data_IF_919016340944
#
_entry.id   IF_919016340944
#
_cell.length_a   1.000
_cell.length_b   1.000
_cell.length_c   1.000
_cell.angle_alpha   90.00
_cell.angle_beta   90.00
_cell.angle_gamma   90.00
#
_symmetry.space_group_name_H-M   'P 1'
#
loop_
_entity.id
_entity.type
_entity.pdbx_description
1 polymer ?
#
# COMPACT_ATOMS: atom_id res chain seq x y z
N UNK A 1 28.58 -70.69 78.60
CA UNK A 1 28.57 -69.46 78.27
C UNK A 1 29.55 -69.36 77.52
N UNK A 2 29.60 -68.67 76.19
CA UNK A 2 30.03 -68.30 75.11
C UNK A 2 30.61 -69.50 74.36
N UNK A 3 30.26 -70.15 72.93
CA UNK A 3 30.57 -69.64 71.52
C UNK A 3 31.50 -69.12 71.42
N UNK A 4 32.29 -69.93 69.91
CA UNK A 4 32.61 -68.94 68.95
C UNK A 4 33.10 -70.53 68.18
N UNK A 5 31.88 -70.60 67.37
CA UNK A 5 32.15 -70.19 65.65
C UNK A 5 32.87 -70.90 64.41
N UNK A 6 33.07 -71.75 63.97
CA UNK A 6 33.72 -72.43 63.09
C UNK A 6 33.76 -71.07 61.47
N UNK A 7 34.31 -70.42 61.23
CA UNK A 7 33.88 -70.01 60.00
C UNK A 7 34.55 -71.10 58.89
N UNK A 8 33.45 -71.14 57.92
CA UNK A 8 33.25 -71.67 56.37
C UNK A 8 33.80 -70.93 55.91
N UNK A 9 35.20 -70.50 55.39
CA UNK A 9 35.39 -69.80 54.00
C UNK A 9 34.87 -70.52 52.70
N UNK A 10 33.51 -69.91 52.24
CA UNK A 10 33.04 -70.52 51.53
C UNK A 10 33.87 -70.13 49.88
N UNK A 11 35.05 -70.73 49.64
CA UNK A 11 35.89 -70.14 48.03
C UNK A 11 34.75 -70.03 47.13
N UNK A 12 34.20 -68.70 47.04
CA UNK A 12 33.31 -69.27 45.81
C UNK A 12 34.26 -68.68 44.66
N UNK A 13 34.97 -70.36 43.73
CA UNK A 13 35.31 -69.88 42.34
C UNK A 13 35.02 -69.43 41.52
N UNK A 14 35.20 -67.76 41.18
CA UNK A 14 34.77 -67.23 40.34
C UNK A 14 36.05 -67.75 39.00
N UNK A 15 34.90 -68.44 38.36
CA UNK A 15 35.29 -69.20 37.00
C UNK A 15 35.12 -68.27 36.07
N UNK A 16 36.78 -67.63 35.89
CA UNK A 16 37.36 -66.44 34.96
C UNK A 16 37.56 -67.29 33.49
N UNK A 17 35.57 -67.57 32.96
CA UNK A 17 35.97 -67.70 30.91
C UNK A 17 36.51 -66.25 30.34
N UNK A 18 37.36 -66.50 29.75
CA UNK A 18 38.23 -65.51 29.14
C UNK A 18 37.73 -65.60 27.60
N UNK A 19 37.39 -64.66 27.15
CA UNK A 19 36.86 -63.98 25.77
C UNK A 19 36.85 -64.92 25.07
N UNK A 20 36.72 -65.57 23.80
CA UNK A 20 37.58 -66.13 22.86
C UNK A 20 37.68 -65.42 21.78
N UNK A 21 38.55 -65.10 20.84
CA UNK A 21 39.05 -63.95 19.80
C UNK A 21 37.68 -63.79 18.84
N UNK A 22 36.95 -65.39 18.74
CA UNK A 22 35.44 -65.30 17.53
C UNK A 22 34.55 -64.45 18.46
N UNK A 23 34.28 -64.54 19.75
CA UNK A 23 33.31 -63.56 20.28
C UNK A 23 33.59 -62.18 20.24
N UNK A 24 34.84 -61.66 20.90
CA UNK A 24 35.66 -60.00 20.40
C UNK A 24 35.23 -59.72 19.18
N UNK A 25 35.90 -60.74 18.19
CA UNK A 25 35.52 -60.04 16.97
C UNK A 25 33.78 -60.52 16.19
N UNK A 26 32.99 -60.78 16.82
CA UNK A 26 31.42 -61.42 16.82
C UNK A 26 31.12 -60.07 17.71
N UNK A 27 31.09 -60.10 18.53
CA UNK A 27 30.85 -58.54 19.69
C UNK A 27 31.51 -57.34 18.59
N UNK A 28 32.55 -56.90 18.55
CA UNK A 28 33.22 -55.79 17.75
C UNK A 28 32.28 -55.60 15.91
N UNK A 29 32.19 -56.37 15.10
CA UNK A 29 31.33 -56.70 14.25
C UNK A 29 30.21 -56.23 14.30
N UNK A 30 29.18 -56.85 14.90
CA UNK A 30 27.57 -56.29 15.60
C UNK A 30 28.00 -54.95 16.49
N UNK A 31 28.91 -54.47 17.40
CA UNK A 31 29.03 -53.24 17.89
C UNK A 31 29.15 -51.99 16.64
N UNK A 32 30.06 -52.65 16.14
CA UNK A 32 29.98 -51.83 14.42
C UNK A 32 28.51 -51.43 13.86
N UNK A 33 28.29 -52.45 13.53
CA UNK A 33 27.42 -52.39 12.14
C UNK A 33 25.90 -51.64 13.17
N UNK A 34 26.32 -51.79 14.27
CA UNK A 34 24.70 -50.58 15.28
C UNK A 34 25.74 -49.26 15.31
N UNK A 35 26.47 -49.20 15.42
CA UNK A 35 27.16 -47.64 15.58
C UNK A 35 26.74 -46.93 13.92
N UNK A 36 27.04 -47.66 12.87
CA UNK A 36 26.27 -47.21 11.66
C UNK A 36 25.28 -46.67 11.45
N UNK A 37 24.34 -47.60 12.15
CA UNK A 37 22.86 -47.58 11.95
C UNK A 37 22.39 -46.53 12.54
N UNK A 38 23.05 -46.29 14.04
CA UNK A 38 22.25 -45.69 15.19
C UNK A 38 23.16 -43.60 14.05
N UNK A 39 24.80 -43.85 14.08
CA UNK A 39 25.15 -42.81 12.58
C UNK A 39 24.17 -41.87 11.91
N UNK A 40 23.79 -43.26 11.25
CA UNK A 40 22.72 -42.42 9.74
C UNK A 40 21.46 -42.46 10.68
N UNK A 41 20.64 -42.76 11.39
CA UNK A 41 19.52 -42.26 12.16
C UNK A 41 19.83 -40.70 12.61
N UNK A 42 20.78 -40.64 13.34
CA UNK A 42 20.94 -39.14 13.93
C UNK A 42 21.49 -37.95 12.98
N UNK A 43 22.16 -38.73 11.35
CA UNK A 43 22.14 -37.60 10.00
C UNK A 43 21.31 -37.60 9.66
N UNK A 44 20.09 -38.48 9.82
CA UNK A 44 18.47 -38.34 9.15
C UNK A 44 18.00 -37.26 9.64
N UNK A 45 17.90 -37.50 11.39
CA UNK A 45 17.45 -36.03 12.12
C UNK A 45 17.77 -34.95 11.97
N UNK A 46 19.26 -34.82 12.19
CA UNK A 46 19.88 -33.66 12.13
C UNK A 46 19.71 -32.67 10.41
N UNK A 47 19.53 -33.68 9.65
CA UNK A 47 19.10 -32.88 8.40
C UNK A 47 17.53 -32.54 8.21
N UNK A 48 16.44 -33.36 9.01
CA UNK A 48 15.06 -33.49 9.22
C UNK A 48 14.70 -32.20 10.36
N UNK A 49 15.67 -32.07 11.37
CA UNK A 49 15.72 -30.61 12.04
C UNK A 49 16.48 -29.32 11.34
N UNK A 50 17.31 -29.67 10.62
CA UNK A 50 17.41 -28.26 9.87
C UNK A 50 16.30 -27.65 9.12
N UNK A 51 16.07 -29.12 8.14
CA UNK A 51 15.02 -28.19 6.96
C UNK A 51 13.73 -27.82 7.73
N UNK A 52 13.28 -27.89 8.91
CA UNK A 52 12.28 -27.52 9.86
C UNK A 52 12.46 -25.94 9.94
N UNK A 53 13.38 -26.09 10.47
CA UNK A 53 14.16 -24.76 11.10
C UNK A 53 14.13 -23.84 10.22
N UNK A 54 14.64 -24.17 8.75
CA UNK A 54 14.94 -23.33 7.51
C UNK A 54 13.35 -22.95 7.52
N UNK A 55 12.32 -23.83 6.94
CA UNK A 55 10.89 -23.44 7.02
C UNK A 55 10.14 -22.69 8.07
N UNK A 56 10.76 -22.61 9.29
CA UNK A 56 10.03 -21.72 10.17
C UNK A 56 10.69 -20.00 9.97
N UNK A 57 12.20 -20.07 9.74
CA UNK A 57 12.73 -19.22 9.25
C UNK A 57 11.79 -18.46 8.63
N UNK A 58 11.60 -18.93 7.13
CA UNK A 58 11.09 -18.56 5.93
C UNK A 58 9.31 -18.05 6.64
N UNK A 59 8.98 -18.58 7.30
CA UNK A 59 7.49 -18.37 7.72
C UNK A 59 7.35 -17.07 8.22
N UNK A 60 8.57 -16.72 9.15
CA UNK A 60 8.97 -15.95 10.49
C UNK A 60 8.79 -14.73 9.33
N UNK A 61 9.91 -14.72 8.49
CA UNK A 61 10.27 -13.74 7.47
C UNK A 61 8.78 -13.25 6.83
N UNK A 62 8.09 -14.09 6.22
CA UNK A 62 6.93 -13.90 5.47
C UNK A 62 6.34 -13.37 6.21
N UNK A 63 5.97 -13.40 7.34
CA UNK A 63 4.83 -13.30 8.57
C UNK A 63 5.04 -11.41 8.81
N UNK A 64 6.15 -11.72 8.93
CA UNK A 64 7.17 -9.67 9.32
C UNK A 64 6.80 -9.00 8.15
N UNK A 65 7.17 -9.67 6.73
CA UNK A 65 6.93 -8.65 5.35
C UNK A 65 5.72 -8.56 5.29
N UNK A 66 4.38 -9.48 5.38
CA UNK A 66 3.03 -9.28 5.03
C UNK A 66 2.36 -8.31 6.26
N UNK A 67 2.95 -8.60 7.47
CA UNK A 67 2.19 -7.66 8.56
C UNK A 67 2.65 -6.19 8.66
N UNK A 68 4.17 -6.65 7.61
CA UNK A 68 4.32 -4.96 7.74
C UNK A 68 3.41 -3.73 6.85
N UNK A 69 3.51 -4.68 5.32
CA UNK A 69 2.48 -4.38 4.25
C UNK A 69 0.96 -4.23 4.99
N UNK A 70 0.36 -5.26 4.94
CA UNK A 70 -1.12 -4.90 6.13
C UNK A 70 -1.11 -4.07 7.24
N UNK A 71 -0.31 -3.47 7.80
CA UNK A 71 -0.22 -2.54 8.34
C UNK A 71 -0.22 -1.25 7.30
N UNK A 72 1.03 -0.88 6.70
CA UNK A 72 0.82 -0.10 5.88
C UNK A 72 -0.40 0.73 4.72
N UNK A 73 -1.20 -0.65 4.48
CA UNK A 73 -2.20 -0.39 3.88
C UNK A 73 -3.64 -0.58 4.76
N UNK A 74 -3.14 -1.02 6.01
CA UNK A 74 -4.39 -0.20 7.15
C UNK A 74 -4.44 1.70 7.02
N UNK A 75 -3.02 2.15 7.17
CA UNK A 75 -3.11 3.26 7.16
C UNK A 75 -2.95 4.04 6.11
N UNK A 76 -3.03 3.07 4.57
CA UNK A 76 -3.47 4.07 3.56
C UNK A 76 -4.94 4.55 3.44
N UNK A 77 -5.18 5.55 2.09
CA UNK A 77 -6.39 6.27 1.81
C UNK A 77 -6.92 5.42 1.07
N UNK A 78 -5.93 5.27 -0.16
CA UNK A 78 -5.88 4.48 -1.16
C UNK A 78 -4.91 3.41 -1.84
N UNK A 79 -5.47 2.57 -2.18
CA UNK A 79 -4.02 1.44 -3.27
C UNK A 79 -4.28 1.78 -4.51
N UNK A 80 -3.14 1.94 -5.17
CA UNK A 80 -3.03 1.64 -6.59
C UNK A 80 -2.43 0.97 -7.43
N UNK A 81 -3.20 0.18 -7.83
CA UNK A 81 -2.04 -1.41 -9.06
C UNK A 81 -1.98 -0.84 -10.50
N UNK A 82 -1.71 0.02 -10.70
CA UNK A 82 -1.82 0.84 -11.84
C UNK A 82 -0.44 1.62 -11.87
N UNK A 83 0.21 1.69 -13.28
CA UNK A 83 1.58 1.96 -13.39
C UNK A 83 1.41 3.85 -13.41
N UNK A 84 0.46 4.06 -13.95
CA UNK A 84 -0.29 5.25 -14.96
C UNK A 84 -0.49 6.35 -13.34
N UNK A 85 -1.01 5.08 -12.73
CA UNK A 85 -1.88 6.54 -11.42
C UNK A 85 -0.88 7.27 -10.69
N UNK A 86 0.50 6.74 -11.38
CA UNK A 86 1.88 6.97 -9.70
C UNK A 86 2.64 7.46 -10.70
N UNK A 87 3.61 8.83 -10.26
CA UNK A 87 4.48 9.27 -10.87
C UNK A 87 5.79 8.65 -10.34
N UNK A 88 6.29 7.49 -10.98
CA UNK A 88 7.61 6.54 -10.87
C UNK A 88 8.55 6.90 -11.10
N UNK A 89 8.95 8.05 -11.65
CA UNK A 89 10.22 8.92 -11.27
C UNK A 89 10.60 9.82 -9.84
N UNK A 90 9.77 9.87 -8.62
CA UNK A 90 9.66 10.16 -7.50
C UNK A 90 10.82 9.63 -6.91
N UNK A 91 10.91 8.37 -7.06
CA UNK A 91 11.71 7.43 -6.80
C UNK A 91 13.43 7.71 -7.06
N UNK A 92 14.60 7.99 -6.03
CA UNK A 92 15.85 8.07 -6.77
C UNK A 92 16.46 7.24 -7.75
N UNK A 93 15.62 5.83 -7.59
CA UNK A 93 16.14 5.08 -8.79
C UNK A 93 15.17 4.95 -9.69
N UNK A 94 14.90 4.93 -11.32
CA UNK A 94 14.03 4.53 -11.98
C UNK A 94 13.58 3.46 -11.61
N UNK A 95 12.02 3.21 -12.30
CA UNK A 95 11.43 2.38 -11.63
C UNK A 95 11.15 1.42 -13.36
N UNK A 96 10.89 0.58 -13.42
CA UNK A 96 10.11 0.35 -14.88
C UNK A 96 8.67 -0.22 -14.36
N UNK A 97 8.00 0.13 -14.99
CA UNK A 97 6.47 0.54 -14.92
C UNK A 97 5.77 -1.38 -15.21
N UNK A 98 6.36 -1.66 -16.07
CA UNK A 98 5.76 -2.96 -16.82
C UNK A 98 6.24 -4.25 -15.93
N UNK A 99 7.17 -4.33 -16.06
CA UNK A 99 8.51 -5.51 -15.25
C UNK A 99 8.74 -4.97 -13.41
N UNK A 100 9.14 -3.63 -13.19
CA UNK A 100 9.43 -4.09 -11.43
C UNK A 100 7.63 -3.91 -10.52
N UNK A 101 7.39 -2.79 -10.75
CA UNK A 101 6.07 -2.20 -10.09
C UNK A 101 4.88 -2.94 -9.74
N UNK A 102 4.58 -3.47 -8.29
CA UNK A 102 3.49 -4.11 -8.38
C UNK A 102 2.39 -3.48 -7.46
N UNK A 103 2.17 -2.45 -6.75
CA UNK A 103 1.81 -2.01 -6.07
C UNK A 103 2.19 -0.47 -5.73
N UNK A 104 1.11 0.62 -5.24
CA UNK A 104 1.21 1.89 -4.81
C UNK A 104 0.65 2.29 -3.46
N UNK A 105 0.68 2.79 -2.49
CA UNK A 105 0.03 3.26 -1.47
C UNK A 105 -0.11 4.64 -1.14
N UNK A 106 -1.19 5.11 -1.50
CA UNK A 106 -1.25 6.80 -0.69
C UNK A 106 -2.11 6.71 0.39
N UNK A 107 -0.64 6.96 1.22
CA UNK A 107 -0.58 6.64 2.79
C UNK A 107 -1.92 8.17 3.04
N UNK A 108 -0.91 9.28 3.02
CA UNK A 108 -1.58 10.74 3.30
C UNK A 108 -1.52 11.60 2.12
N UNK A 109 -2.36 12.63 1.68
CA UNK A 109 -2.04 12.98 0.51
C UNK A 109 -1.18 14.62 0.81
N UNK A 110 -0.88 14.70 1.56
CA UNK A 110 0.76 15.66 1.75
C UNK A 110 2.31 14.42 2.00
N UNK A 111 1.94 13.39 1.93
CA UNK A 111 3.19 12.65 1.75
C UNK A 111 3.04 11.82 0.15
N UNK A 112 4.41 12.08 -0.27
CA UNK A 112 4.57 10.73 -1.56
C UNK A 112 3.71 9.33 -1.40
N UNK A 113 3.59 8.75 -2.29
CA UNK A 113 3.10 7.80 -2.24
C UNK A 113 3.90 6.53 -2.23
N UNK A 114 3.61 5.96 -1.12
CA UNK A 114 5.10 4.45 -1.13
C UNK A 114 4.80 3.29 -2.06
N UNK A 115 5.71 3.05 -2.94
CA UNK A 115 5.37 2.49 -4.19
C UNK A 115 6.33 1.09 -3.88
N UNK A 116 5.72 0.07 -4.42
CA UNK A 116 6.36 -1.44 -3.94
C UNK A 116 6.68 -1.72 -5.72
N UNK A 117 7.78 -2.37 -5.74
CA UNK A 117 8.50 -3.06 -6.58
C UNK A 117 9.31 -3.96 -6.54
N UNK A 118 9.13 -5.17 -7.32
CA UNK A 118 10.66 -5.85 -7.35
C UNK A 118 11.46 -5.61 -7.88
N UNK A 119 12.98 -5.91 -7.75
CA UNK A 119 14.10 -5.67 -8.64
C UNK A 119 15.06 -6.84 -8.45
N UNK A 120 15.93 -6.93 -9.48
CA UNK A 120 16.71 -7.74 -9.69
C UNK A 120 18.08 -7.63 -8.12
N UNK A 121 18.93 -8.54 -8.19
CA UNK A 121 19.61 -8.68 -7.22
C UNK A 121 21.02 -8.54 -7.96
N UNK A 122 21.27 -8.42 -8.92
CA UNK A 122 22.34 -8.02 -9.91
C UNK A 122 22.88 -6.65 -9.96
N UNK A 123 21.98 -6.31 -9.57
CA UNK A 123 22.62 -4.44 -10.17
C UNK A 123 22.73 -3.90 -8.69
N UNK A 124 23.31 -4.71 -7.54
CA UNK A 124 23.71 -4.21 -6.53
C UNK A 124 24.63 -3.48 -5.88
N UNK A 125 25.28 -2.59 -6.26
CA UNK A 125 26.59 -2.09 -6.14
C UNK A 125 27.28 -2.31 -4.80
N UNK A 126 27.09 -3.21 -4.10
CA UNK A 126 27.39 -3.18 -2.90
C UNK A 126 28.23 -5.06 -3.10
N UNK A 127 27.77 -5.56 -4.02
CA UNK A 127 28.26 -6.89 -4.07
C UNK A 127 27.56 -8.09 -3.32
N UNK A 128 26.94 -7.54 -2.46
CA UNK A 128 25.99 -8.35 -1.15
C UNK A 128 25.22 -9.61 -1.85
N UNK A 129 25.56 -11.21 -0.89
CA UNK A 129 24.97 -11.42 -1.21
C UNK A 129 23.93 -12.12 -0.70
N UNK A 130 22.74 -11.62 -1.78
CA UNK A 130 21.19 -11.90 -1.59
C UNK A 130 20.66 -13.57 -1.53
N UNK A 131 20.16 -13.94 -0.79
CA UNK A 131 19.39 -15.18 -1.13
C UNK A 131 18.39 -14.44 -2.55
N UNK A 132 17.94 -15.67 -3.53
CA UNK A 132 17.09 -15.39 -4.92
C UNK A 132 17.51 -14.75 -5.37
N UNK A 133 16.95 -14.24 -7.14
CA UNK A 133 17.18 -13.57 -7.70
C UNK A 133 17.17 -12.31 -7.57
N UNK A 134 15.77 -11.96 -7.22
CA UNK A 134 15.05 -10.24 -6.81
C UNK A 134 14.81 -10.44 -5.43
N UNK A 135 15.17 -9.32 -5.26
CA UNK A 135 14.36 -8.82 -3.86
C UNK A 135 13.07 -7.53 -3.62
N UNK A 136 12.59 -7.74 -3.02
CA UNK A 136 11.39 -6.89 -2.58
C UNK A 136 11.74 -5.36 -2.50
N UNK A 137 11.16 -4.45 -3.03
CA UNK A 137 12.04 -3.08 -2.46
C UNK A 137 10.60 -1.80 -2.17
N UNK A 138 10.65 -1.15 -1.28
CA UNK A 138 9.89 -0.07 -0.95
C UNK A 138 10.51 1.52 -1.70
N UNK A 139 9.78 2.31 -2.01
CA UNK A 139 10.17 3.66 -2.16
C UNK A 139 8.85 4.78 -1.76
N UNK A 140 9.48 5.21 -0.86
CA UNK A 140 8.46 5.94 -0.35
C UNK A 140 9.02 6.84 0.47
N UNK A 141 7.71 7.38 1.66
CA UNK A 141 8.05 8.20 3.19
C UNK A 141 9.14 7.58 3.63
N UNK A 142 9.97 8.23 4.60
CA UNK A 142 10.96 7.24 5.83
C UNK A 142 9.90 6.82 6.42
N UNK A 143 10.35 6.32 7.60
CA UNK A 143 9.63 5.80 8.86
C UNK A 143 10.91 6.20 10.29
N UNK A 144 10.34 6.98 10.81
CA UNK A 144 11.36 7.22 12.21
C UNK A 144 11.34 5.81 13.26
N UNK A 145 12.14 5.78 14.18
CA UNK A 145 12.25 4.84 15.33
C UNK A 145 10.90 4.64 16.02
N UNK A 146 9.83 5.38 15.93
CA UNK A 146 8.52 5.15 16.51
C UNK A 146 7.37 4.83 15.62
N UNK A 147 8.02 4.50 14.04
CA UNK A 147 6.98 3.86 13.35
C UNK A 147 6.30 5.74 13.17
N UNK A 148 6.53 6.12 13.04
CA UNK A 148 5.95 7.49 12.23
C UNK A 148 6.63 7.81 11.30
N UNK A 149 5.50 8.40 9.99
CA UNK A 149 5.78 8.93 8.47
C UNK A 149 6.77 9.91 8.73
N UNK A 150 7.75 10.52 8.21
CA UNK A 150 8.77 11.35 8.11
C UNK A 150 8.24 12.12 7.01
N UNK A 151 8.36 13.59 6.59
CA UNK A 151 8.10 14.47 5.75
C UNK A 151 9.73 14.93 5.64
N UNK A 152 10.72 14.88 6.49
CA UNK A 152 11.80 15.15 6.33
C UNK A 152 12.82 14.65 5.74
N UNK A 153 13.49 15.63 4.20
CA UNK A 153 14.55 15.18 3.57
C UNK A 153 16.26 15.73 4.15
N UNK A 154 15.47 16.04 5.89
CA UNK A 154 16.57 15.93 6.73
C UNK A 154 16.91 15.32 7.87
N UNK A 155 18.09 14.32 7.84
CA UNK A 155 18.92 13.78 8.91
C UNK A 155 18.36 12.57 9.78
N UNK A 156 17.69 11.26 9.08
CA UNK A 156 18.07 9.68 9.56
C UNK A 156 17.38 8.83 8.50
N UNK A 157 18.90 8.37 8.03
CA UNK A 157 18.77 7.12 7.34
C UNK A 157 18.19 6.90 5.89
N UNK A 158 16.68 7.50 6.13
CA UNK A 158 15.98 7.10 5.11
C UNK A 158 15.29 8.32 4.24
N UNK A 159 16.05 8.91 3.19
CA UNK A 159 15.91 10.09 2.59
C UNK A 159 14.47 10.07 1.61
N UNK A 160 13.46 10.66 2.21
CA UNK A 160 12.02 10.39 1.04
C UNK A 160 12.54 9.87 -0.14
N UNK A 161 11.80 8.78 -0.77
CA UNK A 161 12.25 8.71 -2.33
C UNK A 161 13.40 7.75 -2.25
N UNK A 162 13.88 7.60 -1.08
CA UNK A 162 15.36 6.53 -1.44
C UNK A 162 14.63 4.98 -1.26
N UNK A 163 14.77 4.33 -2.21
CA UNK A 163 14.08 2.56 -2.59
C UNK A 163 15.26 2.02 -1.09
N UNK A 164 14.49 1.53 0.06
CA UNK A 164 14.93 0.56 1.14
C UNK A 164 14.48 -1.12 0.44
N UNK A 165 15.07 -1.82 0.85
CA UNK A 165 14.94 -3.31 0.53
C UNK A 165 14.15 -4.06 2.16
N UNK A 166 13.05 -4.38 1.68
CA UNK A 166 12.15 -4.98 2.50
C UNK A 166 12.42 -6.93 3.03
N UNK A 167 12.38 -7.13 1.95
CA UNK A 167 13.23 -8.51 2.18
C UNK A 167 13.87 -9.43 0.80
N UNK A 168 14.57 -10.48 1.15
CA UNK A 168 15.30 -10.41 -0.20
C UNK A 168 14.26 -12.06 -0.47
N UNK A 169 14.89 -13.20 -1.01
CA UNK A 169 14.09 -14.37 -1.60
C UNK A 169 13.53 -14.59 -1.88
N UNK A 170 13.34 -13.76 -3.33
CA UNK A 170 12.30 -13.65 -4.48
C UNK A 170 13.23 -13.94 -5.77
N UNK A 171 12.78 -14.69 -6.59
CA UNK A 171 13.42 -14.82 -7.94
C UNK A 171 12.03 -15.22 -9.32
N UNK A 172 12.08 -15.53 -10.72
CA UNK A 172 11.29 -15.68 -11.28
C UNK A 172 9.96 -16.35 -11.09
N UNK A 173 10.47 -17.30 -10.74
CA UNK A 173 8.45 -18.08 -10.24
C UNK A 173 8.32 -18.12 -8.83
N UNK A 174 9.14 -17.04 -8.20
CA UNK A 174 8.15 -16.75 -7.03
C UNK A 174 8.88 -15.27 -6.36
N UNK A 175 7.80 -14.56 -6.43
CA UNK A 175 7.39 -13.26 -6.43
C UNK A 175 6.37 -12.63 -5.62
N UNK A 176 6.17 -11.64 -5.35
CA UNK A 176 5.43 -10.76 -5.26
C UNK A 176 4.25 -10.43 -6.19
N UNK A 177 2.64 -10.76 -6.25
CA UNK A 177 2.24 -10.91 -6.94
C UNK A 177 0.62 -9.91 -6.53
N UNK A 178 0.26 -9.24 -7.27
CA UNK A 178 -1.38 -8.29 -6.57
C UNK A 178 -2.29 -9.18 -7.61
N UNK A 179 -3.49 -9.94 -6.80
CA UNK A 179 -4.90 -10.83 -7.22
C UNK A 179 -5.64 -9.65 -7.52
N UNK A 180 -5.43 -8.31 -7.02
CA UNK A 180 -6.66 -7.12 -6.84
C UNK A 180 -6.13 -7.05 -8.50
N UNK A 181 -7.90 -7.00 -8.63
CA UNK A 181 -7.97 -6.38 -10.30
C UNK A 181 -8.53 -4.79 -10.72
N UNK A 182 -8.45 -3.94 -9.70
CA UNK A 182 -8.65 -2.52 -9.83
C UNK A 182 -7.77 -1.71 -9.70
N UNK A 183 -7.57 -0.96 -10.50
CA UNK A 183 -6.59 0.10 -10.96
C UNK A 183 -6.84 1.38 -9.48
N UNK A 184 -7.41 1.32 -8.67
CA UNK A 184 -8.11 1.99 -7.73
C UNK A 184 -8.59 1.28 -6.56
N UNK A 185 -8.73 0.77 -5.24
CA UNK A 185 -8.87 0.35 -4.63
C UNK A 185 -8.72 0.57 -3.10
N UNK A 186 -9.45 0.12 -2.09
CA UNK A 186 -9.21 0.20 -0.53
C UNK A 186 -8.83 -1.24 0.25
N UNK A 187 -8.54 -1.92 -0.72
CA UNK A 187 -8.38 -3.22 -0.56
C UNK A 187 -6.78 -3.45 -1.44
N UNK A 188 -6.39 -4.60 -0.51
CA UNK A 188 -5.07 -4.90 -1.19
C UNK A 188 -5.13 -6.63 -1.17
N UNK A 189 -5.02 -7.19 -2.31
CA UNK A 189 -5.08 -8.77 -1.87
C UNK A 189 -3.57 -9.66 -2.62
N UNK A 190 -2.84 -9.81 -2.21
CA UNK A 190 -1.23 -9.97 -3.00
C UNK A 190 -1.02 -11.82 -2.51
N UNK A 191 -0.31 -12.47 -3.02
CA UNK A 191 0.54 -13.45 -2.73
C UNK A 191 1.84 -13.27 -2.44
N UNK A 192 2.55 -13.81 -1.42
CA UNK A 192 4.14 -13.26 -1.64
C UNK A 192 4.80 -14.39 -1.14
N UNK A 193 5.83 -14.87 -2.11
CA UNK A 193 6.45 -16.34 -1.87
C UNK A 193 7.94 -15.65 -1.82
N UNK A 194 8.90 -16.52 -0.88
CA UNK A 194 10.11 -16.68 -0.66
C UNK A 194 10.84 -17.89 -0.60
N UNK A 195 12.15 -18.02 -1.11
CA UNK A 195 12.86 -18.71 -1.13
C UNK A 195 14.13 -18.79 -0.13
N UNK A 196 14.37 -19.97 0.42
CA UNK A 196 15.09 -20.04 1.45
C UNK A 196 16.52 -20.52 0.79
N UNK A 197 17.37 -20.74 1.39
CA UNK A 197 18.52 -20.91 1.54
C UNK A 197 18.49 -22.47 0.93
N UNK A 198 18.57 -22.84 -0.37
CA UNK A 198 18.27 -24.15 -0.87
C UNK A 198 17.24 -24.18 -1.82
N UNK A 199 16.58 -25.52 -1.63
CA UNK A 199 14.81 -25.87 -2.24
C UNK A 199 13.65 -25.54 -1.53
N UNK A 200 14.04 -25.30 -0.43
CA UNK A 200 12.91 -24.15 0.52
C UNK A 200 12.20 -23.17 0.02
N UNK A 201 10.92 -23.44 -0.58
CA UNK A 201 10.03 -22.12 -1.16
C UNK A 201 8.58 -22.06 0.34
N UNK A 202 8.65 -20.69 0.94
CA UNK A 202 7.22 -20.45 1.31
C UNK A 202 6.62 -19.58 0.85
N UNK A 203 5.27 -19.93 0.43
CA UNK A 203 4.39 -19.17 -0.37
C UNK A 203 2.93 -18.83 0.45
N UNK A 204 2.79 -17.61 0.61
CA UNK A 204 1.20 -17.28 0.97
C UNK A 204 0.65 -16.34 0.74
N UNK A 205 -0.78 -16.16 0.77
CA UNK A 205 -1.73 -14.73 0.25
C UNK A 205 -2.11 -14.42 1.49
N UNK A 206 -2.29 -12.93 1.48
CA UNK A 206 -2.87 -12.12 2.59
C UNK A 206 -4.11 -10.70 1.99
N UNK A 207 -4.95 -10.76 2.48
CA UNK A 207 -5.80 -9.81 2.05
C UNK A 207 -6.03 -8.86 3.10
N UNK A 208 -5.90 -7.53 2.75
CA UNK A 208 -5.86 -5.80 3.62
C UNK A 208 -7.30 -5.44 3.32
N UNK A 209 -7.40 -4.39 4.01
CA UNK A 209 -8.39 -2.94 3.26
C UNK A 209 -7.69 -2.05 4.39
N UNK A 210 -7.71 -0.50 3.87
CA UNK A 210 -7.73 0.50 4.43
C UNK A 210 -8.36 0.64 5.23
N UNK A 211 -7.84 1.22 6.75
CA UNK A 211 -9.07 1.46 7.56
C UNK A 211 -9.35 3.13 7.57
N UNK A 212 -8.63 4.12 6.76
CA UNK A 212 -8.81 5.50 6.19
C UNK A 212 -9.84 5.65 5.44
N UNK A 213 -11.06 5.66 6.00
CA UNK A 213 -12.27 6.45 4.61
C UNK A 213 -11.37 8.54 4.89
N UNK A 214 -11.36 8.61 3.64
CA UNK A 214 -11.16 9.78 3.47
C UNK A 214 -12.68 10.79 3.96
N UNK A 215 -12.48 11.51 5.04
CA UNK A 215 -13.63 12.16 5.43
C UNK A 215 -13.24 13.23 4.50
N UNK A 216 -14.34 13.47 3.14
CA UNK A 216 -13.70 14.33 2.41
C UNK A 216 -14.71 15.91 3.31
N UNK A 217 -13.34 16.23 4.52
CA UNK A 217 -14.13 17.52 5.30
C UNK A 217 -13.88 18.86 4.09
N UNK A 218 -15.07 18.51 3.34
CA UNK A 218 -15.32 19.88 3.04
C UNK A 218 -16.21 21.13 3.39
N UNK A 219 -14.82 22.32 3.59
CA UNK A 219 -14.81 23.10 4.35
C UNK A 219 -16.37 23.85 4.55
N UNK A 220 -17.01 24.17 5.36
CA UNK A 220 -18.22 24.60 6.03
C UNK A 220 -18.31 26.51 5.32
N UNK A 221 -17.42 26.76 4.74
CA UNK A 221 -17.20 28.31 3.86
C UNK A 221 -17.90 28.02 2.48
N UNK A 222 -18.90 28.89 2.75
CA UNK A 222 -19.99 28.92 1.29
C UNK A 222 -19.23 28.84 -0.01
N UNK A 223 -17.67 29.23 -0.01
CA UNK A 223 -17.04 29.63 -1.32
C UNK A 223 -15.66 28.66 -0.94
N UNK A 224 -15.11 27.88 -1.59
CA UNK A 224 -13.70 27.21 -1.55
C UNK A 224 -12.82 28.10 -2.49
N UNK A 225 -13.09 29.12 -3.36
CA UNK A 225 -12.83 29.98 -4.11
C UNK A 225 -12.82 31.21 -3.48
N UNK A 226 -12.03 31.19 -2.25
CA UNK A 226 -11.67 32.75 -1.79
C UNK A 226 -10.40 33.05 -2.39
N UNK A 227 -10.21 34.29 -2.32
CA UNK A 227 -9.35 35.19 -2.20
C UNK A 227 -7.67 34.52 -1.69
N UNK A 228 -7.85 33.83 -0.20
CA UNK A 228 -6.86 33.42 0.60
C UNK A 228 -6.83 31.90 -0.02
N UNK A 229 -5.28 31.88 -0.24
CA UNK A 229 -5.00 31.11 -1.52
C UNK A 229 -5.10 29.67 -0.60
N UNK A 230 -5.98 29.04 -0.23
CA UNK A 230 -6.48 27.89 0.29
C UNK A 230 -6.12 26.79 -0.88
N UNK A 231 -4.67 26.53 -1.15
CA UNK A 231 -4.44 25.38 -1.83
C UNK A 231 -4.99 24.05 -0.94
N UNK A 232 -6.08 23.67 -1.15
CA UNK A 232 -6.87 22.65 -0.89
C UNK A 232 -5.85 21.39 -1.22
N UNK A 233 -5.15 21.02 -0.11
CA UNK A 233 -3.90 19.53 -0.51
C UNK A 233 -4.26 18.62 -1.39
N UNK A 234 -3.77 18.70 -2.58
CA UNK A 234 -4.37 17.30 -3.29
C UNK A 234 -5.42 17.38 -4.47
N UNK A 235 -6.11 19.17 -4.35
CA UNK A 235 -6.30 19.57 -5.56
C UNK A 235 -6.06 20.12 -6.22
N UNK A 236 -6.20 19.85 -7.84
CA UNK A 236 -5.62 20.53 -9.02
C UNK A 236 -6.75 21.68 -9.23
N UNK A 237 -5.61 23.21 -8.68
CA UNK A 237 -7.03 24.24 -8.80
C UNK A 237 -6.63 25.27 -10.27
N UNK A 238 -7.17 25.38 -10.75
CA UNK A 238 -8.01 26.30 -12.01
C UNK A 238 -8.83 27.03 -11.31
N UNK A 239 -8.27 28.53 -12.15
CA UNK A 239 -8.68 29.58 -12.26
C UNK A 239 -9.45 30.14 -13.03
N UNK A 240 -10.58 31.65 -13.36
CA UNK A 240 -10.92 32.04 -14.23
C UNK A 240 -10.55 33.56 -14.10
N UNK A 241 -10.82 34.16 -13.13
CA UNK A 241 -10.46 34.95 -12.67
C UNK A 241 -10.66 36.41 -13.22
N UNK A 242 -11.26 36.82 -14.51
CA UNK A 242 -11.42 37.78 -15.53
C UNK A 242 -13.46 37.73 -15.13
N UNK A 243 -13.12 39.56 -15.59
CA UNK A 243 -14.65 39.77 -15.19
C UNK A 243 -15.56 39.56 -16.84
N UNK A 244 -15.50 38.37 -17.75
CA UNK A 244 -15.84 37.93 -18.78
C UNK A 244 -16.34 36.45 -18.62
N UNK A 245 -16.88 36.02 -19.46
CA UNK A 245 -17.40 34.84 -19.59
C UNK A 245 -15.93 34.09 -20.33
N UNK A 246 -15.57 33.04 -19.33
CA UNK A 246 -13.88 32.13 -19.64
C UNK A 246 -14.91 30.53 -19.92
N UNK A 247 -13.96 29.64 -20.92
CA UNK A 247 -14.11 28.59 -20.62
C UNK A 247 -12.80 27.67 -19.76
N UNK A 248 -13.43 27.64 -18.86
CA UNK A 248 -12.56 26.57 -18.20
C UNK A 248 -12.67 24.97 -17.67
N UNK A 249 -12.05 24.49 -18.52
CA UNK A 249 -11.57 23.02 -18.55
C UNK A 249 -10.26 22.13 -18.27
N UNK A 250 -10.30 21.58 -17.74
CA UNK A 250 -8.75 20.48 -17.68
C UNK A 250 -8.60 20.15 -18.82
N UNK A 251 -7.31 20.52 -18.87
CA UNK A 251 -6.48 19.93 -20.46
C UNK A 251 -6.54 18.47 -19.71
N UNK A 252 -7.17 17.81 -21.39
CA UNK A 252 -7.01 16.49 -21.39
C UNK A 252 -5.69 15.77 -21.09
N UNK A 253 -5.27 15.27 -19.66
CA UNK A 253 -3.48 14.84 -19.80
C UNK A 253 -2.96 15.46 -19.10
N UNK A 254 -3.51 16.88 -18.20
CA UNK A 254 -2.65 17.25 -17.76
C UNK A 254 -2.83 16.90 -15.85
N UNK A 255 -3.55 16.12 -15.84
CA UNK A 255 -3.95 15.85 -14.55
C UNK A 255 -4.51 14.47 -14.70
N UNK A 256 -3.68 13.54 -13.52
CA UNK A 256 -3.99 11.68 -13.71
C UNK A 256 -6.15 11.62 -13.57
N UNK A 257 -5.91 10.81 -14.54
CA UNK A 257 -7.48 10.56 -14.38
C UNK A 257 -8.29 10.57 -13.32
N UNK A 258 -7.60 9.90 -12.33
CA UNK A 258 -8.15 9.79 -10.79
C UNK A 258 -7.92 10.92 -9.56
N UNK A 259 -7.79 12.35 -10.29
CA UNK A 259 -6.94 13.02 -9.19
C UNK A 259 -8.27 14.18 -9.30
N UNK A 260 -8.77 14.82 -8.56
CA UNK A 260 -9.62 15.26 -8.09
C UNK A 260 -9.68 16.93 -8.09
N UNK A 261 -10.21 17.76 -9.10
CA UNK A 261 -10.12 19.08 -9.38
C UNK A 261 -10.68 19.99 -8.43
N UNK A 262 -10.34 21.33 -8.05
CA UNK A 262 -11.35 22.22 -7.88
C UNK A 262 -11.20 23.36 -9.27
N UNK A 263 -12.48 24.04 -9.47
CA UNK A 263 -12.30 24.64 -10.51
C UNK A 263 -12.76 25.93 -9.92
N UNK A 264 -12.57 27.05 -10.25
CA UNK A 264 -12.74 28.36 -9.65
C UNK A 264 -13.02 29.54 -10.67
N UNK A 265 -14.53 29.98 -11.15
CA UNK A 265 -15.06 30.80 -12.23
C UNK A 265 -14.55 31.97 -11.53
N UNK A 266 -14.86 32.26 -10.61
CA UNK A 266 -14.90 34.15 -9.53
C UNK A 266 -16.10 34.79 -10.26
N UNK A 267 -16.86 34.45 -11.28
CA UNK A 267 -17.76 35.33 -11.96
C UNK A 267 -17.64 35.40 -13.49
N UNK A 268 -18.56 36.05 -14.09
CA UNK A 268 -18.06 36.69 -15.37
C UNK A 268 -18.90 35.82 -16.54
N UNK A 269 -19.51 34.84 -15.97
CA UNK A 269 -20.58 33.84 -16.83
C UNK A 269 -19.82 32.45 -17.44
N UNK A 270 -18.99 31.79 -16.81
CA UNK A 270 -17.81 31.30 -17.25
C UNK A 270 -18.31 29.82 -17.59
N UNK A 271 -18.65 29.35 -18.85
CA UNK A 271 -18.77 27.24 -18.16
C UNK A 271 -17.42 26.75 -18.06
N UNK A 272 -17.61 26.31 -17.08
CA UNK A 272 -16.85 24.94 -16.60
C UNK A 272 -16.91 23.46 -16.58
N UNK A 273 -15.93 22.74 -17.10
CA UNK A 273 -16.23 21.42 -17.15
C UNK A 273 -14.72 20.87 -16.45
N UNK A 274 -15.69 19.60 -15.39
CA UNK A 274 -14.84 18.86 -14.90
C UNK A 274 -14.22 17.53 -15.44
N UNK A 275 -13.75 17.13 -14.98
CA UNK A 275 -12.93 15.71 -15.34
C UNK A 275 -13.70 14.67 -15.38
N UNK A 276 -13.15 12.84 -14.91
CA UNK A 276 -13.27 11.87 -14.82
C UNK A 276 -13.51 11.75 -13.40
N UNK A 277 -12.95 12.53 -12.33
CA UNK A 277 -12.36 12.82 -10.67
C UNK A 277 -13.37 13.00 -10.30
N UNK A 278 -13.81 12.78 -9.05
CA UNK A 278 -14.67 14.13 -8.29
C UNK A 278 -14.06 14.93 -7.82
N UNK A 279 -14.82 16.11 -8.82
CA UNK A 279 -14.82 17.49 -8.64
C UNK A 279 -15.46 18.73 -7.82
N UNK A 280 -14.31 19.37 -7.43
CA UNK A 280 -15.44 20.71 -6.73
C UNK A 280 -15.35 21.96 -8.15
N UNK A 281 -16.66 22.59 -8.46
CA UNK A 281 -16.81 23.82 -9.49
C UNK A 281 -17.31 25.04 -9.40
N UNK A 282 -16.71 25.29 -8.50
CA UNK A 282 -17.83 26.99 -8.44
C UNK A 282 -17.68 27.87 -9.59
N UNK A 283 -18.76 28.54 -9.78
CA UNK A 283 -18.29 29.86 -10.94
C UNK A 283 -18.31 30.69 -10.00
N UNK A 284 -19.14 31.21 -8.52
CA UNK A 284 -18.38 32.55 -7.87
C UNK A 284 -19.21 34.13 -8.61
N UNK A 285 -19.24 34.51 -8.02
CA UNK A 285 -19.86 36.00 -8.29
C UNK A 285 -18.91 37.10 -8.54
N UNK A 286 -19.20 37.99 -9.36
CA UNK A 286 -18.47 39.08 -9.32
C UNK A 286 -18.64 40.29 -8.56
N UNK A 287 -17.82 40.87 -7.95
CA UNK A 287 -18.41 41.42 -6.59
C UNK A 287 -18.31 42.61 -7.36
N UNK A 288 -19.56 43.03 -6.71
CA UNK A 288 -20.64 44.46 -7.38
C UNK A 288 -21.10 44.55 -8.53
N UNK A 289 -21.53 43.33 -8.82
CA UNK A 289 -22.12 42.98 -10.06
C UNK A 289 -23.52 43.74 -10.01
N UNK A 290 -24.27 44.20 -10.95
CA UNK A 290 -25.78 44.89 -10.94
C UNK A 290 -26.15 43.91 -11.48
N UNK A 291 -27.61 43.52 -11.16
CA UNK A 291 -28.33 43.05 -12.23
C UNK A 291 -28.84 43.12 -13.23
N UNK A 292 -28.83 42.16 -14.10
CA UNK A 292 -28.88 41.29 -14.34
C UNK A 292 -27.21 40.40 -13.41
N UNK A 293 -27.33 39.30 -12.98
CA UNK A 293 -25.91 38.85 -12.92
C UNK A 293 -25.38 37.54 -14.31
N UNK A 294 -24.30 37.91 -14.36
CA UNK A 294 -23.96 36.27 -15.18
C UNK A 294 -24.17 35.12 -15.03
N UNK A 295 -24.85 34.13 -15.62
CA UNK A 295 -24.94 32.97 -15.79
C UNK A 295 -23.92 32.30 -16.51
N UNK A 296 -23.34 31.04 -15.37
CA UNK A 296 -22.19 30.07 -15.71
C UNK A 296 -23.08 28.42 -16.06
N UNK A 297 -22.22 28.01 -16.78
CA UNK A 297 -22.83 26.90 -17.15
C UNK A 297 -21.80 25.90 -16.40
N UNK A 298 -22.08 24.77 -15.65
CA UNK A 298 -21.14 23.97 -15.11
C UNK A 298 -21.49 22.30 -15.40
N UNK A 299 -20.28 21.74 -15.57
CA UNK A 299 -20.11 20.21 -16.51
C UNK A 299 -19.43 19.45 -15.65
N UNK A 300 -20.01 18.53 -14.44
CA UNK A 300 -19.38 17.92 -13.53
C UNK A 300 -18.25 16.33 -14.27
N UNK A 301 -19.10 15.76 -15.22
CA UNK A 301 -18.85 14.93 -16.62
C UNK A 301 -19.36 13.37 -15.14
N UNK A 302 -17.73 12.90 -15.12
CA UNK A 302 -18.10 11.57 -14.34
C UNK A 302 -17.58 12.04 -13.32
N UNK A 303 -18.61 11.30 -12.02
CA UNK A 303 -17.85 11.28 -10.89
C UNK A 303 -18.90 11.54 -9.54
N UNK A 304 -18.62 11.86 -8.65
CA UNK A 304 -18.80 12.60 -7.82
C UNK A 304 -18.85 13.92 -7.49
N UNK A 305 -19.23 14.42 -8.44
CA UNK A 305 -18.80 16.03 -8.63
C UNK A 305 -19.42 16.91 -7.27
N UNK A 306 -19.08 17.72 -6.83
CA UNK A 306 -19.89 19.21 -6.37
C UNK A 306 -19.77 20.43 -6.81
N UNK A 307 -21.23 20.89 -7.70
CA UNK A 307 -21.21 22.08 -8.56
C UNK A 307 -21.93 22.88 -7.64
N UNK A 308 -21.51 24.47 -7.66
CA UNK A 308 -22.15 25.24 -6.72
C UNK A 308 -22.14 26.26 -7.92
N UNK A 309 -23.19 26.91 -8.25
CA UNK A 309 -23.24 28.27 -8.59
C UNK A 309 -23.41 29.47 -8.07
N UNK A 310 -23.20 30.61 -8.49
CA UNK A 310 -23.27 31.86 -8.21
C UNK A 310 -24.93 32.76 -7.81
N UNK A 311 -24.74 34.11 -7.83
CA UNK A 311 -26.48 34.87 -7.72
C UNK A 311 -27.08 34.72 -9.17
N UNK A 312 -26.27 34.06 -10.29
CA UNK A 312 -26.39 34.13 -11.68
C UNK A 312 -27.59 33.06 -12.16
N UNK A 313 -28.27 33.06 -13.41
CA UNK A 313 -29.10 32.10 -13.86
C UNK A 313 -27.91 31.12 -14.39
N UNK A 314 -27.37 29.68 -13.15
CA UNK A 314 -26.54 28.90 -13.74
C UNK A 314 -27.56 27.37 -14.27
N UNK A 315 -26.39 27.11 -15.11
CA UNK A 315 -26.95 25.64 -15.60
C UNK A 315 -25.63 24.41 -14.75
N UNK A 316 -26.27 23.65 -13.73
CA UNK A 316 -25.77 22.66 -13.47
C UNK A 316 -26.30 21.54 -13.78
N UNK A 317 -24.89 20.72 -14.41
CA UNK A 317 -24.78 19.35 -14.49
C UNK A 317 -23.76 18.73 -14.29
N UNK A 318 -24.42 17.82 -13.31
CA UNK A 318 -23.62 16.74 -12.71
C UNK A 318 -23.39 15.80 -13.04
N UNK A 319 -24.02 15.47 -14.45
CA UNK A 319 -23.52 14.24 -15.20
C UNK A 319 -23.44 12.45 -14.18
N UNK A 320 -22.76 11.66 -14.59
CA UNK A 320 -22.93 10.15 -14.07
C UNK A 320 -21.57 10.31 -12.36
N UNK A 321 -22.65 10.14 -11.36
CA UNK A 321 -22.66 10.18 -10.14
C UNK A 321 -22.76 10.81 -9.22
N UNK A 322 -23.66 12.07 -9.49
CA UNK A 322 -24.51 13.05 -8.77
C UNK A 322 -24.70 13.12 -7.34
N UNK A 323 -24.14 14.20 -7.03
CA UNK A 323 -24.37 14.84 -5.68
C UNK A 323 -24.66 16.76 -5.58
N UNK A 324 -25.57 17.11 -5.07
CA UNK A 324 -25.89 18.88 -5.32
C UNK A 324 -25.94 19.03 -4.00
N UNK A 325 -25.51 20.41 -3.41
CA UNK A 325 -26.12 21.44 -2.44
C UNK A 325 -25.75 22.40 -2.26
N UNK A 326 -26.59 23.55 -1.71
CA UNK A 326 -26.90 24.79 -1.96
C UNK A 326 -27.21 25.39 -0.92
N UNK A 327 -27.49 26.65 -1.06
CA UNK A 327 -28.01 27.97 0.07
C UNK A 327 -27.69 29.08 -0.30
N UNK A 328 -28.41 30.15 -0.58
CA UNK A 328 -28.64 31.40 -0.06
C UNK A 328 -29.66 32.25 0.62
N UNK A 329 -29.36 33.14 1.60
CA UNK A 329 -30.36 33.71 2.40
C UNK A 329 -30.02 35.14 2.95
N UNK A 330 -30.61 36.08 2.45
CA UNK A 330 -31.62 36.84 3.18
C UNK A 330 -32.98 37.07 1.88
N UNK A 331 -33.93 36.43 2.09
CA UNK A 331 -35.44 36.97 1.70
C UNK A 331 -36.28 36.78 0.59
N UNK A 332 -35.96 35.50 -0.12
CA UNK A 332 -36.63 34.56 -1.19
C UNK A 332 -36.32 33.73 -2.00
N UNK A 333 -36.64 32.38 -1.68
CA UNK A 333 -36.75 31.37 -2.19
C UNK A 333 -35.37 30.81 -2.87
N UNK A 334 -35.02 29.49 -3.37
CA UNK A 334 -35.26 27.85 -3.88
C UNK A 334 -34.48 26.70 -3.58
N UNK A 335 -34.85 26.03 -3.65
CA UNK A 335 -34.99 24.35 -3.00
C UNK A 335 -34.64 23.42 -3.62
N UNK A 336 -32.72 22.71 -3.38
CA UNK A 336 -33.18 21.20 -4.58
C UNK A 336 -32.04 20.39 -4.15
N UNK A 337 -31.90 20.14 -3.01
CA UNK A 337 -30.37 18.83 -2.72
C UNK A 337 -30.45 17.94 -3.89
N UNK A 338 -29.73 17.41 -4.37
CA UNK A 338 -30.08 15.77 -5.17
C UNK A 338 -29.02 14.68 -4.85
N UNK A 339 -28.99 13.74 -4.38
CA UNK A 339 -28.47 13.04 -3.46
C UNK A 339 -29.39 11.79 -4.24
N UNK A 340 -28.47 10.84 -5.36
CA UNK A 340 -28.43 10.23 -6.05
C UNK A 340 -29.64 9.19 -6.37
N UNK A 341 -30.33 10.13 -7.24
CA UNK A 341 -31.43 9.56 -8.22
C UNK A 341 -31.62 10.31 -9.35
N UNK A 342 -30.82 9.56 -10.70
CA UNK A 342 -31.47 9.96 -12.06
C UNK A 342 -31.67 11.65 -12.35
N UNK A 343 -31.51 12.37 -12.15
CA UNK A 343 -31.37 13.65 -12.47
C UNK A 343 -30.12 14.19 -12.67
N UNK A 344 -29.32 14.39 -13.89
CA UNK A 344 -28.70 14.46 -14.76
C UNK A 344 -28.21 16.42 -14.72
N UNK A 345 -29.20 17.19 -14.99
CA UNK A 345 -29.48 18.57 -14.90
C UNK A 345 -30.32 18.89 -14.51
N UNK A 346 -29.74 20.25 -14.22
CA UNK A 346 -30.81 21.62 -13.23
C UNK A 346 -30.27 22.82 -13.73
N UNK A 347 -31.82 23.22 -14.15
CA UNK A 347 -31.07 25.08 -14.31
C UNK A 347 -31.85 25.87 -13.26
N UNK A 348 -30.86 26.86 -12.93
CA UNK A 348 -31.45 27.75 -11.15
C UNK A 348 -32.25 29.03 -12.31
N UNK A 349 -33.64 29.54 -12.49
CA UNK A 349 -33.65 30.79 -12.57
C UNK A 349 -33.96 31.56 -11.58
N UNK A 350 -33.69 32.88 -11.42
CA UNK A 350 -33.85 33.58 -10.90
C UNK A 350 -35.11 34.32 -11.31
N UNK A 351 -35.82 34.78 -10.43
CA UNK A 351 -37.09 35.97 -10.66
C UNK A 351 -36.79 36.97 -10.05
#
# INVERSE_FOLDING_TARGET
>A
MHLHHQLLIEQRQRVATGFSLLELLLAASMGGLLCIVAADAMIAHLRSNASLEATERLRSDWSRTSHFIESEVALSERVLTSAESVNLNQCSTAIAADSEFRFALEIRRDLPPAIYFVRSNSDDAEQQVWNGSHSLFRCGPGIDQNGLYTDAITGSEQQAGAASRLVDGLGENCTLEVLTAAPVSKSLNFRLCLKGIGQQTFSGTASTYSRISPVFSYPNATSLCSDQDLSIEGFYKLSGGDSNSNTLAVPQGAVPADQDVLICGYGGGDTIEGSSANDVLEAGDLPGGTPPHPSADLNGQDGNDRLLGGKGDDTLNGGEGTMFWWEWTATTRWWAAAVKTGISQASVTTA
#
